data_IF_722493327125
#
_entry.id   IF_722493327125
#
_cell.length_a   1.000
_cell.length_b   1.000
_cell.length_c   1.000
_cell.angle_alpha   90.00
_cell.angle_beta   90.00
_cell.angle_gamma   90.00
#
_symmetry.space_group_name_H-M   'P 1'
#
loop_
_entity.id
_entity.type
_entity.pdbx_description
1 polymer ?
#
# COMPACT_ATOMS: atom_id res chain seq x y z
N UNK A 1 15.02 4.40 9.46
CA UNK A 1 12.79 4.25 9.68
C UNK A 1 12.69 3.98 7.86
N UNK A 2 12.71 2.51 7.42
CA UNK A 2 11.98 2.16 6.49
C UNK A 2 11.11 3.38 5.77
N UNK A 3 11.39 3.68 3.94
CA UNK A 3 10.70 4.33 3.38
C UNK A 3 9.41 2.93 2.56
N UNK A 4 8.36 3.49 2.59
CA UNK A 4 6.74 3.05 2.02
C UNK A 4 6.78 3.93 0.55
N UNK A 5 6.58 3.34 -0.63
CA UNK A 5 5.86 3.98 -1.38
C UNK A 5 4.31 3.77 -1.68
N UNK A 6 3.35 3.75 -1.74
CA UNK A 6 2.30 3.81 -1.23
C UNK A 6 1.17 4.37 -2.30
N UNK A 7 0.88 3.61 -3.30
CA UNK A 7 -0.42 3.81 -4.27
C UNK A 7 -1.96 3.70 -4.43
N UNK A 8 -2.47 4.36 -4.85
CA UNK A 8 -4.18 4.12 -3.96
C UNK A 8 -4.54 3.81 -5.51
N UNK A 9 -5.65 2.96 -6.08
CA UNK A 9 -6.32 2.41 -7.24
C UNK A 9 -7.89 3.01 -6.70
N UNK A 10 -8.31 3.28 -8.44
CA UNK A 10 -9.76 2.89 -8.04
C UNK A 10 -10.08 1.97 -8.72
N UNK A 11 -11.70 1.58 -9.08
CA UNK A 11 -12.39 0.41 -9.36
C UNK A 11 -11.94 0.32 -10.96
N UNK A 12 -11.79 1.35 -11.61
CA UNK A 12 -10.80 0.61 -12.82
C UNK A 12 -9.48 0.80 -12.84
N UNK A 13 -8.86 0.55 -11.89
CA UNK A 13 -7.55 0.06 -11.78
C UNK A 13 -6.48 1.16 -12.27
N UNK A 14 -7.31 2.75 -12.00
CA UNK A 14 -6.49 3.89 -12.41
C UNK A 14 -5.94 4.24 -11.38
N UNK A 15 -4.55 4.52 -11.18
CA UNK A 15 -4.16 5.07 -9.88
C UNK A 15 -4.74 6.68 -9.70
N UNK A 16 -4.99 7.10 -8.79
CA UNK A 16 -5.30 8.31 -8.04
C UNK A 16 -4.23 8.52 -7.39
N UNK A 17 -3.78 8.45 -6.45
CA UNK A 17 -2.86 9.15 -5.90
C UNK A 17 -1.09 8.12 -5.30
N UNK A 18 -0.22 8.47 -5.23
CA UNK A 18 0.93 8.06 -4.90
C UNK A 18 1.28 8.96 -3.60
N UNK A 19 2.13 8.16 -2.78
CA UNK A 19 2.65 8.96 -1.80
C UNK A 19 3.99 7.93 -0.88
N UNK A 20 5.06 8.85 -0.69
CA UNK A 20 6.26 8.09 0.40
C UNK A 20 5.95 8.33 1.73
N UNK A 21 6.23 7.36 2.64
CA UNK A 21 5.58 7.46 3.92
C UNK A 21 6.86 6.61 4.56
N UNK A 22 7.37 7.36 5.54
CA UNK A 22 8.50 6.91 6.74
C UNK A 22 7.94 6.09 7.65
N UNK A 23 7.61 5.15 7.96
CA UNK A 23 7.24 4.11 9.06
C UNK A 23 8.22 3.60 9.56
N UNK A 24 7.76 2.81 10.97
CA UNK A 24 8.68 2.09 11.74
C UNK A 24 9.28 0.47 11.09
N UNK A 25 7.44 -0.04 10.50
CA UNK A 25 7.58 -1.06 9.83
C UNK A 25 5.94 -1.00 8.88
N UNK A 26 5.94 -2.24 8.14
CA UNK A 26 5.18 -2.54 7.34
C UNK A 26 3.59 -2.62 7.84
N UNK A 27 3.68 -2.93 9.36
CA UNK A 27 2.26 -3.22 9.95
C UNK A 27 1.44 -1.54 10.06
N UNK A 28 2.60 -0.40 10.66
CA UNK A 28 1.99 1.01 10.85
C UNK A 28 1.89 1.79 9.42
N UNK A 29 2.84 0.78 8.42
CA UNK A 29 2.33 1.64 6.75
C UNK A 29 0.49 1.21 6.46
N UNK A 30 0.68 -0.04 6.49
CA UNK A 30 -0.37 -0.74 6.00
C UNK A 30 -1.83 0.42 7.17
N UNK A 31 -1.69 0.81 8.22
CA UNK A 31 -2.83 1.34 9.20
C UNK A 31 -2.62 2.63 8.31
N UNK A 32 -1.70 3.21 8.65
CA UNK A 32 -1.62 4.86 7.81
C UNK A 32 -2.03 4.57 6.55
N UNK A 33 -1.70 3.92 5.22
CA UNK A 33 -2.03 3.86 4.11
C UNK A 33 -3.72 3.86 4.28
N UNK A 34 -4.70 2.97 4.91
CA UNK A 34 -5.73 2.44 5.25
C UNK A 34 -6.11 4.11 6.05
N UNK A 35 -6.01 4.49 6.77
CA UNK A 35 -6.23 5.79 7.38
C UNK A 35 -6.09 6.83 6.25
N UNK A 36 -5.38 7.16 5.24
CA UNK A 36 -5.17 8.49 4.49
C UNK A 36 -5.80 8.25 3.05
N UNK A 37 -6.59 6.98 3.15
CA UNK A 37 -6.84 6.77 1.54
C UNK A 37 -7.82 7.21 1.27
N UNK A 38 -7.96 7.96 -0.41
CA UNK A 38 -9.38 9.17 -0.94
C UNK A 38 -10.31 7.61 -0.96
N UNK A 39 -11.73 8.31 -0.79
CA UNK A 39 -13.05 7.72 -0.62
C UNK A 39 -13.06 6.76 -2.08
N UNK A 40 -12.38 7.17 -3.02
CA UNK A 40 -12.73 6.47 -4.47
C UNK A 40 -11.81 5.06 -4.79
N UNK A 41 -10.78 4.96 -3.55
CA UNK A 41 -10.35 4.00 -2.78
C UNK A 41 -10.22 2.44 -3.11
N UNK A 42 -9.96 1.73 -4.12
CA UNK A 42 -10.61 -0.16 -4.18
C UNK A 42 -9.35 -0.73 -3.63
N UNK A 43 -8.44 -0.10 -3.58
CA UNK A 43 -7.09 -1.39 -4.25
C UNK A 43 -5.78 -0.19 -3.63
N UNK A 44 -4.98 -0.89 -2.55
CA UNK A 44 -3.71 0.01 -2.31
C UNK A 44 -2.86 -1.10 -2.30
N UNK A 45 -1.63 -0.40 -3.11
CA UNK A 45 0.18 -1.39 -3.38
C UNK A 45 0.90 -0.46 -2.35
N UNK A 46 1.27 -1.80 -1.67
CA UNK A 46 2.79 -0.62 -0.47
C UNK A 46 3.84 -1.60 -0.96
N UNK A 47 4.19 -0.71 -1.74
CA UNK A 47 5.98 -1.47 -2.37
C UNK A 47 7.53 -1.06 -1.19
N UNK A 48 8.36 -1.37 -1.20
CA UNK A 48 9.44 -0.85 -1.09
C UNK A 48 10.46 0.15 -1.96
N UNK A 49 11.24 0.78 -1.31
CA UNK A 49 12.30 1.68 -2.04
C UNK A 49 13.28 1.40 -3.90
N UNK A 50 12.93 -0.54 -3.75
CA UNK A 50 13.25 -1.02 -5.01
C UNK A 50 12.26 -1.83 -5.93
N UNK A 51 10.99 -0.96 -5.65
CA UNK A 51 9.13 -1.14 -6.47
C UNK A 51 8.62 -2.62 -6.46
N UNK A 52 9.80 -3.07 -5.10
CA UNK A 52 9.53 -3.90 -4.63
C UNK A 52 8.03 -4.39 -3.87
N UNK A 53 7.02 -4.95 -4.17
CA UNK A 53 5.41 -4.84 -3.82
C UNK A 53 6.13 -5.76 -2.47
N UNK A 54 5.57 -4.91 -1.33
CA UNK A 54 5.37 -5.31 -0.16
C UNK A 54 4.00 -6.35 0.21
N UNK A 55 2.81 -5.60 0.20
CA UNK A 55 1.52 -5.96 0.30
C UNK A 55 0.56 -5.03 -0.39
N UNK A 56 -1.23 -5.91 -0.70
CA UNK A 56 -1.09 -5.41 -1.41
C UNK A 56 -2.86 -5.49 -0.46
N UNK A 57 -3.54 -4.15 -0.33
CA UNK A 57 -4.99 -4.38 0.30
C UNK A 57 -5.84 -4.16 -1.19
N UNK A 58 -7.26 -5.07 -1.25
CA UNK A 58 -8.13 -5.20 -1.94
C UNK A 58 -9.37 -5.12 -1.27
N UNK A 59 -10.38 -4.37 -1.46
CA UNK A 59 -11.59 -4.20 -0.73
C UNK A 59 -12.73 -5.43 -1.38
N UNK A 60 -12.86 -5.87 0.01
CA UNK A 60 -13.58 -7.27 0.58
C UNK A 60 -12.52 -8.36 1.06
N UNK A 61 -11.09 -8.07 0.32
CA UNK A 61 -10.30 -9.07 0.87
C UNK A 61 -9.44 -9.44 1.86
N UNK A 62 -9.07 -7.52 1.31
CA UNK A 62 -7.99 -7.44 2.73
C UNK A 62 -6.87 -7.12 2.36
N UNK A 63 -5.79 -7.16 3.53
CA UNK A 63 -4.16 -7.29 3.33
C UNK A 63 -4.21 -8.67 2.54
N UNK A 64 -3.26 -8.59 1.45
CA UNK A 64 -2.73 -9.33 0.80
C UNK A 64 -0.98 -9.44 0.99
N UNK A 65 -0.07 -10.08 1.76
CA UNK A 65 1.09 -9.58 1.86
C UNK A 65 2.10 -10.85 1.06
N UNK A 66 2.67 -10.01 0.42
CA UNK A 66 3.44 -10.72 -0.54
C UNK A 66 4.29 -11.47 0.22
N UNK A 67 4.82 -12.84 0.38
CA UNK A 67 5.73 -13.91 0.99
C UNK A 67 7.35 -12.81 0.92
N UNK A 68 7.54 -12.67 1.61
CA UNK A 68 9.28 -12.44 2.42
C UNK A 68 10.08 -13.89 1.32
N UNK A 69 10.83 -14.08 0.51
CA UNK A 69 11.71 -14.44 0.32
C UNK A 69 12.62 -14.71 0.90
N UNK A 70 13.00 -15.82 1.36
CA UNK A 70 13.48 -16.18 2.45
C UNK A 70 15.38 -16.12 2.21
#
# INVERSE_FOLDING_TARGET
MPTFHVTYFNAKEKEIEEESIFMKNLVTAKRSASHHAPDDTRHIVIKDLMEKTLTRYDEGEGWNDTPKEA
#
